data_IF_259268541892
#
_entry.id   IF_259268541892
#
_cell.length_a   1.000
_cell.length_b   1.000
_cell.length_c   1.000
_cell.angle_alpha   90.00
_cell.angle_beta   90.00
_cell.angle_gamma   90.00
#
_symmetry.space_group_name_H-M   'P 1'
#
loop_
_entity.id
_entity.type
_entity.pdbx_description
1 polymer ?
#
# COMPACT_ATOMS: atom_id res chain seq x y z
N UNK A 1 30.92 1.89 -21.08
CA UNK A 1 30.01 2.66 -20.28
C UNK A 1 30.29 1.99 -18.39
N UNK A 2 30.67 2.39 -17.96
CA UNK A 2 30.58 2.01 -16.63
C UNK A 2 29.49 1.99 -16.23
N UNK A 3 29.08 0.44 -15.92
CA UNK A 3 27.58 0.54 -15.32
C UNK A 3 28.07 0.33 -13.67
N UNK A 4 27.76 1.33 -12.31
CA UNK A 4 27.87 0.89 -11.00
C UNK A 4 26.48 0.75 -10.48
N UNK A 5 26.16 -0.66 -10.23
CA UNK A 5 25.44 -1.34 -9.65
C UNK A 5 24.73 -0.35 -8.15
N UNK A 6 23.65 -0.44 -8.17
CA UNK A 6 23.40 0.46 -6.64
C UNK A 6 23.12 -1.16 -5.72
N UNK A 7 23.62 -1.01 -4.95
CA UNK A 7 23.37 -2.14 -3.62
C UNK A 7 21.89 -1.97 -3.27
N UNK A 8 21.28 -3.74 -3.17
CA UNK A 8 20.08 -3.70 -2.90
C UNK A 8 20.03 -3.40 -1.63
N UNK A 9 21.00 -3.72 -0.76
CA UNK A 9 21.32 -3.29 0.95
C UNK A 9 20.62 -1.88 1.07
N UNK A 10 21.72 -1.53 0.46
CA UNK A 10 21.99 0.19 0.85
C UNK A 10 20.78 0.88 0.22
N UNK A 11 19.77 0.11 -0.77
CA UNK A 11 18.90 0.84 -1.00
C UNK A 11 17.68 0.71 -0.18
N UNK A 12 17.24 -0.52 0.08
CA UNK A 12 16.31 -0.88 1.15
C UNK A 12 16.48 -0.24 2.76
N UNK A 13 17.84 0.12 2.94
CA UNK A 13 18.33 0.41 4.31
C UNK A 13 17.68 2.36 4.01
N UNK A 14 17.46 2.69 3.10
CA UNK A 14 16.94 4.09 2.87
C UNK A 14 15.35 4.28 3.56
N UNK A 15 15.46 5.74 4.22
CA UNK A 15 13.98 5.95 4.58
C UNK A 15 13.35 6.37 3.25
N UNK A 16 11.74 5.97 3.49
CA UNK A 16 11.38 7.25 2.47
C UNK A 16 11.36 8.29 2.18
N UNK A 17 11.30 8.71 0.81
CA UNK A 17 11.98 10.45 0.49
C UNK A 17 12.64 10.57 -0.64
N UNK A 18 12.50 11.55 -1.08
CA UNK A 18 13.38 11.87 -2.75
C UNK A 18 14.93 12.09 -2.41
N UNK A 19 15.64 11.21 -3.10
CA UNK A 19 16.48 11.17 -3.69
C UNK A 19 17.16 11.42 -5.17
N UNK A 20 18.44 12.31 -4.96
CA UNK A 20 19.06 12.88 -6.42
C UNK A 20 20.09 11.76 -6.84
N UNK A 21 19.86 11.32 -7.95
CA UNK A 21 21.15 10.36 -8.26
C UNK A 21 21.56 10.55 -9.26
N UNK A 22 23.46 10.93 -9.17
CA UNK A 22 24.01 11.65 -10.29
C UNK A 22 24.57 10.80 -11.39
N UNK A 23 24.39 10.51 -12.71
CA UNK A 23 25.23 10.05 -14.20
C UNK A 23 26.18 11.00 -14.44
N UNK A 24 27.57 10.83 -14.53
CA UNK A 24 28.64 11.31 -14.86
C UNK A 24 29.58 10.72 -16.04
N UNK A 25 29.37 11.27 -17.77
CA UNK A 25 29.88 10.96 -18.58
C UNK A 25 31.03 11.75 -18.97
N UNK A 26 32.15 10.92 -19.07
CA UNK A 26 33.42 11.56 -19.36
C UNK A 26 34.23 11.31 -21.02
N UNK A 27 34.18 12.04 -21.51
CA UNK A 27 34.65 11.42 -22.71
C UNK A 27 36.38 11.11 -22.90
N UNK A 28 37.05 10.64 -24.48
CA UNK A 28 38.42 10.50 -24.63
C UNK A 28 39.07 11.62 -24.24
N UNK A 29 38.42 12.97 -24.75
CA UNK A 29 39.42 14.31 -24.51
C UNK A 29 39.03 14.61 -23.06
N UNK A 30 38.42 14.31 -22.15
CA UNK A 30 38.44 14.32 -20.53
C UNK A 30 36.81 15.25 -20.63
N UNK A 31 36.20 15.91 -21.65
CA UNK A 31 35.23 16.43 -21.50
C UNK A 31 33.79 15.73 -20.14
N UNK A 32 33.60 16.01 -19.08
CA UNK A 32 32.61 15.71 -18.43
C UNK A 32 31.50 16.41 -18.24
N UNK A 33 30.57 15.32 -18.59
CA UNK A 33 28.91 15.74 -18.23
C UNK A 33 28.14 15.09 -17.36
N UNK A 34 27.27 15.88 -16.58
CA UNK A 34 26.71 15.32 -15.64
C UNK A 34 25.29 15.62 -15.55
N UNK A 35 24.13 14.52 -15.08
CA UNK A 35 22.81 14.68 -15.46
C UNK A 35 22.18 14.11 -14.18
N UNK A 36 21.41 14.63 -13.30
CA UNK A 36 20.53 14.74 -11.94
C UNK A 36 19.40 13.56 -12.77
N UNK A 37 19.42 12.89 -11.77
CA UNK A 37 17.96 12.10 -12.18
C UNK A 37 17.50 12.78 -10.56
N UNK A 38 16.43 12.62 -10.25
CA UNK A 38 15.13 12.80 -8.95
C UNK A 38 14.37 11.45 -8.99
N UNK A 39 14.42 10.65 -7.20
CA UNK A 39 13.67 9.55 -7.24
C UNK A 39 12.88 9.52 -6.00
N UNK A 40 11.51 9.58 -5.75
CA UNK A 40 10.94 9.15 -4.51
C UNK A 40 11.02 7.81 -4.41
N UNK A 41 11.22 7.77 -3.07
CA UNK A 41 11.02 6.66 -2.77
C UNK A 41 10.05 6.69 -1.50
N UNK A 42 8.56 6.13 -1.73
CA UNK A 42 7.72 5.60 -0.92
C UNK A 42 7.53 4.40 -0.42
N UNK A 43 7.52 3.92 0.64
CA UNK A 43 7.34 2.89 1.67
C UNK A 43 5.44 2.44 1.55
N UNK A 44 5.19 1.32 1.53
CA UNK A 44 3.72 1.28 1.92
C UNK A 44 3.47 1.41 2.89
N UNK A 45 2.22 1.95 3.35
CA UNK A 45 1.50 2.66 4.91
C UNK A 45 1.34 1.21 5.53
N UNK A 46 2.57 1.88 6.65
CA UNK A 46 2.46 0.47 7.68
C UNK A 46 0.43 0.68 8.55
N UNK A 47 -0.22 1.10 8.16
CA UNK A 47 -1.44 1.09 8.46
C UNK A 47 -1.77 -0.12 8.01
N UNK A 48 -3.38 -0.55 9.32
CA UNK A 48 -4.33 -1.13 8.86
C UNK A 48 -4.83 -0.74 7.35
N UNK A 49 -5.00 -1.74 6.85
CA UNK A 49 -6.08 -1.23 5.51
C UNK A 49 -7.10 -0.65 6.43
N UNK A 50 -8.01 0.23 5.71
CA UNK A 50 -9.07 0.42 6.19
C UNK A 50 -10.25 -0.96 6.21
N UNK A 51 -10.11 -1.75 6.92
CA UNK A 51 -10.86 -3.10 6.88
C UNK A 51 -12.29 -2.56 6.24
N UNK A 52 -12.46 -3.35 5.30
CA UNK A 52 -14.20 -2.94 4.63
C UNK A 52 -14.81 -3.64 6.03
N UNK A 53 -15.67 -2.99 6.65
CA UNK A 53 -16.45 -3.12 7.94
C UNK A 53 -17.30 -3.84 8.10
N UNK A 54 -17.10 -4.84 7.34
CA UNK A 54 -18.38 -6.14 7.50
C UNK A 54 -18.45 -6.74 8.48
N UNK A 55 -17.63 -7.07 9.15
CA UNK A 55 -17.36 -7.57 10.42
C UNK A 55 -18.86 -6.74 11.92
N UNK A 56 -19.10 -5.59 11.64
CA UNK A 56 -19.78 -5.02 12.73
C UNK A 56 -21.82 -5.14 11.87
N UNK A 57 -21.71 -5.38 10.58
CA UNK A 57 -22.73 -5.50 10.23
C UNK A 57 -23.46 -7.06 9.95
N UNK A 58 -22.71 -8.05 10.47
CA UNK A 58 -22.79 -9.28 10.69
C UNK A 58 -23.71 -9.37 11.62
N UNK A 59 -23.78 -8.81 12.72
CA UNK A 59 -24.42 -9.05 14.13
C UNK A 59 -25.98 -8.25 14.38
N UNK A 60 -26.17 -7.29 13.22
CA UNK A 60 -27.16 -6.56 13.01
C UNK A 60 -28.35 -7.42 11.64
N UNK A 61 -27.48 -7.84 10.85
CA UNK A 61 -28.29 -8.79 9.66
C UNK A 61 -28.98 -9.84 10.31
N UNK A 62 -28.09 -10.62 11.33
CA UNK A 62 -28.32 -11.64 11.82
C UNK A 62 -29.59 -11.40 12.85
N UNK A 63 -28.89 -9.96 13.90
CA UNK A 63 -30.51 -9.97 14.44
C UNK A 63 -31.36 -9.60 14.01
N UNK A 64 -31.79 -8.68 12.60
CA UNK A 64 -32.77 -8.40 12.32
C UNK A 64 -33.64 -9.79 11.36
N UNK A 65 -32.51 -10.61 11.09
CA UNK A 65 -33.00 -12.41 10.50
C UNK A 65 -33.28 -13.22 11.48
N UNK A 66 -33.25 -13.01 13.02
CA UNK A 66 -33.75 -14.00 13.89
C UNK A 66 -35.17 -13.36 14.26
N UNK A 67 -35.17 -12.03 14.89
CA UNK A 67 -36.37 -11.25 14.35
C UNK A 67 -37.55 -11.37 13.88
N UNK A 68 -37.02 -11.56 12.50
CA UNK A 68 -37.97 -11.73 11.06
C UNK A 68 -38.62 -13.17 11.58
N UNK A 69 -37.71 -14.12 11.78
CA UNK A 69 -38.34 -15.25 12.17
C UNK A 69 -38.64 -15.60 13.14
N UNK A 70 -38.50 -15.07 14.00
CA UNK A 70 -39.80 -14.84 15.62
C UNK A 70 -41.00 -14.72 15.14
N UNK A 71 -40.91 -13.60 14.75
CA UNK A 71 -42.27 -12.85 14.46
C UNK A 71 -43.41 -13.73 13.39
N UNK A 72 -42.57 -14.37 12.47
CA UNK A 72 -43.31 -15.51 11.06
C UNK A 72 -43.85 -16.29 12.52
N UNK A 73 -43.05 -16.91 13.03
CA UNK A 73 -43.31 -17.66 13.64
C UNK A 73 -44.29 -18.14 14.98
N UNK A 74 -44.36 -16.67 15.65
CA UNK A 74 -45.73 -16.49 16.58
C UNK A 74 -47.06 -16.07 15.70
N UNK A 75 -47.26 -15.59 14.56
CA UNK A 75 -48.04 -14.98 13.59
C UNK A 75 -48.49 -16.64 13.06
N UNK A 76 -48.10 -17.97 12.86
CA UNK A 76 -48.25 -18.64 12.30
C UNK A 76 -49.16 -19.76 13.64
N UNK A 77 -48.75 -19.75 15.11
CA UNK A 77 -49.00 -20.00 16.03
C UNK A 77 -50.54 -19.37 16.41
N UNK A 78 -50.49 -18.53 15.82
CA UNK A 78 -51.96 -17.68 16.25
C UNK A 78 -53.21 -17.59 15.82
N UNK A 79 -52.88 -18.61 14.19
CA UNK A 79 -53.76 -18.61 13.48
C UNK A 79 -54.06 -20.61 13.22
#
# INVERSE_FOLDING_TARGET
>A
MNIIPIDESSWDALAEGTYTITFSVTDDAGNVRVIPIIINKDLPSSGPDPGIPFGNYYIIFMGIGIASLLIVEHRKRKK
#
